data_IF_643877001507
#
_entry.id   IF_643877001507
#
_cell.length_a   1.000
_cell.length_b   1.000
_cell.length_c   1.000
_cell.angle_alpha   90.00
_cell.angle_beta   90.00
_cell.angle_gamma   90.00
#
_symmetry.space_group_name_H-M   'P 1'
#
loop_
_entity.id
_entity.type
_entity.pdbx_description
1 polymer ?
#
# COMPACT_ATOMS: atom_id res chain seq x y z
N UNK A 1 5.49 2.15 -18.44
CA UNK A 1 3.73 1.42 -18.02
C UNK A 1 4.48 0.70 -17.30
N UNK A 2 4.10 0.63 -15.88
CA UNK A 2 5.03 -0.41 -14.85
C UNK A 2 3.74 -1.57 -14.87
N UNK A 3 4.75 -2.07 -14.09
CA UNK A 3 4.02 -4.07 -14.38
C UNK A 3 3.55 -3.49 -12.63
N UNK A 4 3.36 -2.69 -11.77
CA UNK A 4 2.59 -2.40 -10.23
C UNK A 4 1.26 -2.48 -10.61
N UNK A 5 1.35 -1.54 -11.72
CA UNK A 5 -0.17 -0.75 -11.94
C UNK A 5 -1.05 -2.28 -12.30
N UNK A 6 -0.47 -3.35 -13.04
CA UNK A 6 -1.45 -4.36 -13.45
C UNK A 6 -2.08 -5.14 -12.02
N UNK A 7 -1.44 -4.85 -10.48
CA UNK A 7 -1.84 -5.02 -9.58
C UNK A 7 -3.13 -4.81 -9.22
N UNK A 8 -4.06 -5.79 -8.24
CA UNK A 8 -5.12 -5.13 -7.84
C UNK A 8 -5.19 -4.04 -7.40
N UNK A 9 -5.97 -2.97 -7.39
CA UNK A 9 -5.92 -1.49 -6.23
C UNK A 9 -4.70 -0.41 -6.49
N UNK A 10 -3.71 -1.28 -7.44
CA UNK A 10 -2.84 -0.29 -8.09
C UNK A 10 -2.92 0.77 -9.17
N UNK A 11 -3.19 1.74 -8.75
CA UNK A 11 -3.33 2.38 -10.45
C UNK A 11 -1.93 3.18 -10.19
N UNK A 12 -1.79 4.13 -11.27
CA UNK A 12 -0.73 5.08 -12.00
C UNK A 12 0.05 5.94 -10.86
N UNK A 13 -0.98 6.41 -9.96
CA UNK A 13 -0.26 7.38 -8.93
C UNK A 13 0.04 6.74 -7.89
N UNK A 14 -0.51 5.66 -7.53
CA UNK A 14 -0.15 4.63 -6.58
C UNK A 14 1.25 4.30 -7.07
N UNK A 15 1.41 3.42 -8.30
CA UNK A 15 2.80 2.99 -8.59
C UNK A 15 3.89 4.19 -9.12
N UNK A 16 3.43 5.22 -9.13
CA UNK A 16 4.52 6.16 -8.95
C UNK A 16 5.23 6.70 -7.99
N UNK A 17 4.18 6.46 -6.72
CA UNK A 17 4.66 6.70 -5.65
C UNK A 17 5.22 5.35 -5.27
N UNK A 18 5.19 4.38 -5.21
CA UNK A 18 5.88 3.08 -4.98
C UNK A 18 7.16 3.08 -5.70
N UNK A 19 7.24 3.81 -7.13
CA UNK A 19 9.03 3.93 -7.62
C UNK A 19 9.46 5.24 -6.84
N UNK A 20 8.38 5.84 -6.45
CA UNK A 20 9.64 6.81 -5.93
C UNK A 20 10.27 6.49 -4.36
N UNK A 21 9.65 5.56 -3.72
CA UNK A 21 10.11 5.17 -2.38
C UNK A 21 10.92 3.63 -2.49
N UNK A 22 11.45 3.84 -4.09
CA UNK A 22 12.43 2.43 -4.48
C UNK A 22 11.91 1.13 -4.62
N UNK A 23 10.79 1.08 -5.10
CA UNK A 23 9.87 -0.52 -5.31
C UNK A 23 9.49 -0.30 -6.67
N UNK A 24 9.86 -1.09 -7.06
CA UNK A 24 9.82 -1.36 -8.62
C UNK A 24 9.09 -2.59 -8.93
N UNK A 25 8.77 -3.93 -8.37
CA UNK A 25 8.30 -4.79 -8.34
C UNK A 25 7.56 -5.20 -7.53
N UNK A 26 6.03 -6.17 -7.69
CA UNK A 26 5.69 -7.26 -7.19
C UNK A 26 6.54 -7.42 -5.97
N UNK A 27 7.57 -8.33 -6.31
CA UNK A 27 8.63 -9.12 -5.05
C UNK A 27 9.10 -8.00 -4.04
N UNK A 28 9.49 -7.20 -4.61
CA UNK A 28 9.38 -5.85 -3.48
C UNK A 28 8.79 -5.12 -2.66
N UNK A 29 7.98 -5.37 -3.41
CA UNK A 29 6.25 -4.99 -2.46
C UNK A 29 5.49 -5.95 -1.72
N UNK A 30 6.02 -7.11 -1.84
CA UNK A 30 5.57 -8.03 -0.93
C UNK A 30 6.57 -8.37 0.13
N UNK A 31 8.10 -8.34 -0.53
CA UNK A 31 9.03 -8.55 0.51
C UNK A 31 8.95 -7.50 1.98
N UNK A 32 8.41 -6.46 1.60
CA UNK A 32 8.42 -4.86 2.64
C UNK A 32 7.28 -5.02 3.00
N UNK A 33 5.99 -5.35 2.62
CA UNK A 33 4.86 -5.54 2.94
C UNK A 33 4.21 -4.10 3.38
N UNK A 34 2.92 -4.21 3.42
CA UNK A 34 1.89 -3.10 3.17
C UNK A 34 2.21 -1.74 4.62
N UNK A 35 2.50 -2.11 5.26
CA UNK A 35 2.41 -1.28 6.80
C UNK A 35 3.81 -0.54 6.21
N UNK A 36 4.71 -1.15 5.60
CA UNK A 36 6.21 -0.12 5.67
C UNK A 36 6.21 0.56 4.29
N UNK A 37 5.75 0.09 3.20
CA UNK A 37 5.30 0.69 1.79
C UNK A 37 4.43 1.79 2.21
N UNK A 38 3.56 1.96 3.31
CA UNK A 38 2.72 2.96 3.25
C UNK A 38 3.43 4.05 4.04
N UNK A 39 4.42 3.93 4.87
CA UNK A 39 5.09 4.22 6.03
C UNK A 39 5.97 5.45 5.09
N UNK A 40 6.42 4.66 4.05
CA UNK A 40 8.12 5.37 2.99
C UNK A 40 6.83 6.17 2.33
N UNK A 41 5.66 5.76 1.86
CA UNK A 41 4.74 7.14 0.93
C UNK A 41 4.74 8.01 1.58
N UNK A 42 4.23 7.98 2.81
CA UNK A 42 3.89 8.73 3.55
C UNK A 42 4.77 10.05 4.28
N UNK A 43 6.11 9.55 3.68
CA UNK A 43 7.30 10.56 4.06
C UNK A 43 7.44 11.55 2.85
N UNK A 44 6.46 10.85 1.72
CA UNK A 44 6.77 11.98 0.07
C UNK A 44 5.71 11.91 -0.09
N UNK A 45 4.23 11.73 0.71
CA UNK A 45 3.24 12.18 0.37
C UNK A 45 2.17 12.37 1.97
N UNK A 46 2.48 13.05 2.61
CA UNK A 46 1.66 13.41 4.04
C UNK A 46 -0.27 12.76 3.34
N UNK A 47 -0.58 12.92 2.53
CA UNK A 47 -1.65 12.79 2.42
C UNK A 47 -2.17 11.41 2.25
N UNK A 48 -1.20 9.93 1.96
CA UNK A 48 -1.26 8.69 2.14
C UNK A 48 -2.75 8.33 3.50
N UNK A 49 -3.79 8.35 2.33
CA UNK A 49 -4.93 7.82 3.56
C UNK A 49 -5.29 6.46 3.85
N UNK A 50 -5.77 6.07 4.75
CA UNK A 50 -6.11 4.34 4.78
C UNK A 50 -6.47 3.72 3.66
N UNK A 51 -7.10 3.72 2.59
CA UNK A 51 -7.19 3.70 1.36
C UNK A 51 -5.88 2.86 0.71
N UNK A 52 -4.75 3.98 0.73
CA UNK A 52 -3.70 3.84 -0.33
C UNK A 52 -3.41 2.10 0.81
N UNK A 53 -3.14 1.96 2.18
CA UNK A 53 -2.47 0.98 2.84
C UNK A 53 -3.22 -0.16 2.36
N UNK A 54 -4.85 -0.24 2.46
CA UNK A 54 -5.45 -0.92 2.25
C UNK A 54 -5.14 -1.54 0.91
N UNK A 55 -5.05 -0.50 -0.40
CA UNK A 55 -4.46 -1.15 -1.50
C UNK A 55 -3.71 -1.93 -1.77
N UNK A 56 -2.44 -1.40 -1.02
CA UNK A 56 -0.91 -2.21 -1.18
C UNK A 56 -1.63 -3.33 -0.64
N UNK A 57 -2.40 -3.69 0.93
CA UNK A 57 -2.57 -4.88 1.24
C UNK A 57 -3.05 -6.10 -0.21
N UNK A 58 -3.81 -5.47 -0.50
CA UNK A 58 -4.88 -6.23 -1.59
C UNK A 58 -3.86 -6.58 -3.25
N UNK A 59 -3.60 -5.81 -2.90
CA UNK A 59 -2.13 -5.74 -4.25
C UNK A 59 -1.17 -6.86 -3.79
N UNK A 60 -0.85 -7.04 -2.81
CA UNK A 60 0.09 -8.29 -2.05
C UNK A 60 -0.51 -9.13 -2.16
N UNK A 61 -1.40 -9.75 -1.77
CA UNK A 61 -2.86 -11.00 -1.19
C UNK A 61 -3.51 -11.16 -3.30
N UNK A 62 -3.26 -10.64 -4.10
CA UNK A 62 -3.85 -10.30 -5.12
C UNK A 62 -5.45 -10.41 -5.51
N UNK A 63 -5.77 -10.01 -4.09
CA UNK A 63 -7.61 -9.72 -4.35
C UNK A 63 -7.98 -8.18 -4.11
N UNK A 64 -8.97 -7.41 -4.20
CA UNK A 64 -9.55 -6.68 -3.65
C UNK A 64 -10.09 -6.12 -2.69
N UNK A 65 -9.15 -4.75 -2.23
CA UNK A 65 -9.47 -4.32 -1.13
C UNK A 65 -10.47 -4.83 -0.04
N UNK A 66 -11.65 -4.59 -0.83
CA UNK A 66 -13.06 -5.26 -0.29
C UNK A 66 -13.12 -6.44 0.23
N UNK A 67 -12.09 -7.26 -0.32
CA UNK A 67 -12.25 -8.84 0.06
C UNK A 67 -11.00 -9.21 1.01
N UNK A 68 -10.56 -8.25 1.55
CA UNK A 68 -9.90 -8.04 2.89
C UNK A 68 -10.53 -8.52 4.32
N UNK A 69 -9.83 -9.49 4.65
CA UNK A 69 -10.26 -10.21 5.90
C UNK A 69 -10.97 -8.95 7.03
N UNK A 70 -11.76 -9.15 7.58
CA UNK A 70 -12.49 -8.08 8.24
C UNK A 70 -11.48 -7.54 9.47
N UNK A 71 -10.97 -8.82 10.36
CA UNK A 71 -10.04 -8.57 10.82
C UNK A 71 -8.44 -7.98 10.29
N UNK A 72 -7.85 -8.03 9.51
CA UNK A 72 -7.00 -7.38 8.65
C UNK A 72 -6.86 -6.07 8.45
N UNK A 73 -8.17 -6.12 7.58
CA UNK A 73 -8.70 -4.58 7.71
C UNK A 73 -8.41 -3.63 9.17
N UNK A 74 -9.07 -3.83 10.33
CA UNK A 74 -9.05 -3.64 11.56
C UNK A 74 -7.49 -3.48 11.95
N UNK A 75 -6.33 -4.53 11.69
CA UNK A 75 -5.02 -4.20 12.27
C UNK A 75 -4.61 -2.92 11.29
N UNK A 76 -4.93 -3.20 10.04
CA UNK A 76 -4.33 -2.25 9.42
C UNK A 76 -4.75 -0.56 9.46
N UNK A 77 -6.35 -0.90 10.09
CA UNK A 77 -6.74 0.71 10.44
C UNK A 77 -6.15 0.81 11.56
N UNK A 78 -5.91 -0.14 12.67
CA UNK A 78 -5.23 0.28 14.60
C UNK A 78 -3.59 1.10 13.69
N UNK A 79 -2.83 0.47 12.97
CA UNK A 79 -1.69 0.57 11.99
C UNK A 79 -1.44 2.04 11.73
N UNK A 80 -2.63 2.28 10.69
CA UNK A 80 -2.91 3.90 9.92
C UNK A 80 -3.15 4.95 11.37
N UNK A 81 -3.97 4.39 12.27
CA UNK A 81 -4.40 5.35 13.34
C UNK A 81 -3.09 5.85 14.44
N UNK A 82 -2.10 4.81 14.43
CA UNK A 82 -1.09 5.24 15.55
C UNK A 82 0.29 5.70 14.52
N UNK A 83 0.18 5.92 12.99
CA UNK A 83 1.20 6.26 12.11
C UNK A 83 0.85 7.70 11.48
N UNK A 84 -0.44 7.96 11.58
CA UNK A 84 -0.79 9.20 10.50
C UNK A 84 -0.62 10.33 11.16
N UNK A 85 0.09 11.09 10.17
CA UNK A 85 0.30 12.53 10.39
C UNK A 85 1.76 12.54 11.11
N UNK A 86 1.94 11.44 11.38
CA UNK A 86 3.77 11.96 11.71
C UNK A 86 4.92 12.03 10.80
#
# INVERSE_FOLDING_TARGET
MGELSKLPNIGKEVERQLNEVGIFTYDELKAIGAEQTWLKIQEIDPSACIHRLLALEGAIHGVKKTELSQKRKEDLKDFYNWNKGK
#
